data_IF_766776179930
#
_entry.id   IF_766776179930
#
_cell.length_a   1.000
_cell.length_b   1.000
_cell.length_c   1.000
_cell.angle_alpha   90.00
_cell.angle_beta   90.00
_cell.angle_gamma   90.00
#
_symmetry.space_group_name_H-M   'P 1'
#
loop_
_entity.id
_entity.type
_entity.pdbx_description
1 polymer ?
2 non-polymer ?
3 water ?
#
# COMPACT_ATOMS: atom_id res chain seq x y z
N UNK A 13 -6.80 29.04 4.62
CA UNK A 13 -6.87 29.47 3.19
C UNK A 13 -5.75 28.86 2.36
N UNK A 14 -4.55 28.79 2.93
CA UNK A 14 -3.41 28.20 2.24
C UNK A 14 -3.61 26.70 1.96
N UNK A 15 -4.60 26.10 2.64
CA UNK A 15 -4.97 24.71 2.44
C UNK A 15 -6.22 24.54 1.58
N UNK A 16 -6.73 25.66 1.08
CA UNK A 16 -7.77 25.64 0.06
C UNK A 16 -7.28 25.02 -1.26
N UNK A 17 -8.08 24.11 -1.87
CA UNK A 17 -7.66 23.24 -2.98
C UNK A 17 -6.79 23.90 -4.05
N UNK A 18 -7.31 24.93 -4.69
CA UNK A 18 -6.60 25.62 -5.75
C UNK A 18 -5.26 26.17 -5.21
N UNK A 19 -5.32 26.89 -4.10
CA UNK A 19 -4.14 27.50 -3.52
C UNK A 19 -3.12 26.43 -3.11
N UNK A 20 -3.62 25.33 -2.57
CA UNK A 20 -2.76 24.25 -2.10
C UNK A 20 -1.97 23.60 -3.23
N UNK A 21 -2.62 23.39 -4.37
CA UNK A 21 -1.96 22.82 -5.54
C UNK A 21 -0.90 23.75 -6.09
N UNK A 22 -1.20 25.04 -6.18
CA UNK A 22 -0.18 26.00 -6.61
C UNK A 22 0.98 26.05 -5.63
N UNK A 23 0.69 25.93 -4.34
CA UNK A 23 1.75 25.96 -3.34
C UNK A 23 2.63 24.71 -3.49
N UNK A 24 2.04 23.57 -3.79
CA UNK A 24 2.83 22.35 -3.94
C UNK A 24 3.67 22.41 -5.22
N UNK A 25 3.11 22.99 -6.27
CA UNK A 25 3.87 23.24 -7.48
C UNK A 25 5.19 23.97 -7.17
N UNK A 26 5.12 25.11 -6.50
CA UNK A 26 6.32 25.89 -6.25
C UNK A 26 7.27 25.17 -5.32
N UNK A 27 6.74 24.24 -4.52
CA UNK A 27 7.58 23.56 -3.56
C UNK A 27 8.35 22.38 -4.17
N UNK A 28 8.08 22.09 -5.45
CA UNK A 28 8.78 21.00 -6.12
C UNK A 28 10.30 21.10 -5.98
N UNK A 29 10.95 19.97 -5.71
CA UNK A 29 12.41 19.90 -5.63
C UNK A 29 13.03 20.29 -6.97
N UNK A 30 14.28 20.80 -6.95
CA UNK A 30 15.02 21.11 -8.17
C UNK A 30 15.46 19.81 -8.84
N UNK A 31 15.90 19.91 -10.09
CA UNK A 31 16.66 18.84 -10.72
C UNK A 31 17.94 18.55 -9.95
N UNK A 32 18.24 17.27 -9.81
CA UNK A 32 19.42 16.82 -9.10
C UNK A 32 20.37 16.14 -10.08
N UNK A 33 21.60 16.65 -10.17
CA UNK A 33 22.67 15.99 -10.92
C UNK A 33 23.66 15.32 -9.97
N UNK A 34 23.89 14.01 -10.15
CA UNK A 34 24.84 13.29 -9.30
C UNK A 34 26.29 13.68 -9.59
N UNK A 35 26.61 13.96 -10.85
CA UNK A 35 27.96 14.39 -11.21
C UNK A 35 28.97 13.28 -10.95
N UNK A 36 28.83 12.18 -11.69
CA UNK A 36 29.79 11.08 -11.62
C UNK A 36 31.11 11.49 -12.27
N UNK A 37 32.22 11.44 -11.52
CA UNK A 37 33.58 11.76 -12.00
C UNK A 37 34.10 10.82 -13.09
N UNK A 44 27.59 -2.04 -7.77
CA UNK A 44 28.62 -1.24 -7.09
C UNK A 44 28.62 0.22 -7.57
N UNK A 45 28.90 0.44 -8.86
CA UNK A 45 28.90 1.80 -9.38
C UNK A 45 27.46 2.25 -9.68
N UNK A 46 26.67 1.40 -10.32
CA UNK A 46 25.26 1.73 -10.50
C UNK A 46 24.58 1.93 -9.15
N UNK A 47 24.86 1.05 -8.19
CA UNK A 47 24.34 1.20 -6.83
C UNK A 47 25.04 2.33 -6.09
N UNK A 48 26.24 2.68 -6.56
CA UNK A 48 26.97 3.81 -6.01
C UNK A 48 26.24 5.09 -6.44
N UNK A 49 25.91 5.15 -7.72
CA UNK A 49 25.23 6.31 -8.27
C UNK A 49 23.85 6.49 -7.64
N UNK A 50 23.06 5.43 -7.61
CA UNK A 50 21.69 5.49 -7.08
C UNK A 50 21.74 5.98 -5.65
N UNK A 51 22.74 5.49 -4.92
CA UNK A 51 22.93 5.85 -3.53
C UNK A 51 23.38 7.29 -3.36
N UNK A 52 24.24 7.78 -4.25
CA UNK A 52 24.69 9.16 -4.13
C UNK A 52 23.52 10.07 -4.47
N UNK A 53 22.69 9.63 -5.41
CA UNK A 53 21.52 10.40 -5.84
C UNK A 53 20.53 10.54 -4.69
N UNK A 54 20.23 9.42 -4.04
CA UNK A 54 19.24 9.40 -2.98
C UNK A 54 19.62 10.39 -1.90
N UNK A 55 20.88 10.34 -1.52
CA UNK A 55 21.41 11.21 -0.48
C UNK A 55 21.19 12.68 -0.84
N UNK A 56 21.46 13.03 -2.09
CA UNK A 56 21.24 14.39 -2.58
C UNK A 56 19.76 14.77 -2.62
N UNK A 57 18.94 13.86 -3.11
CA UNK A 57 17.50 14.09 -3.20
C UNK A 57 16.85 14.26 -1.82
N UNK A 58 17.36 13.53 -0.83
CA UNK A 58 16.79 13.59 0.49
C UNK A 58 16.85 15.00 1.07
N UNK A 59 17.96 15.68 0.81
CA UNK A 59 18.14 17.04 1.29
C UNK A 59 17.01 17.91 0.79
N UNK A 60 16.73 17.82 -0.51
CA UNK A 60 15.68 18.63 -1.11
C UNK A 60 14.30 18.12 -0.73
N UNK A 61 14.21 16.83 -0.41
CA UNK A 61 12.94 16.31 0.04
C UNK A 61 12.53 16.94 1.36
N UNK A 62 13.45 17.06 2.30
CA UNK A 62 13.18 17.77 3.55
C UNK A 62 12.63 19.17 3.25
N UNK A 63 13.30 19.89 2.35
CA UNK A 63 12.90 21.27 2.07
C UNK A 63 11.50 21.26 1.51
N UNK A 64 11.23 20.31 0.63
CA UNK A 64 9.90 20.16 0.03
C UNK A 64 8.81 19.99 1.09
N UNK A 65 8.97 19.00 1.96
CA UNK A 65 8.05 18.79 3.08
C UNK A 65 7.77 20.06 3.90
N UNK A 66 8.82 20.78 4.28
CA UNK A 66 8.65 21.97 5.11
C UNK A 66 7.80 23.03 4.43
N UNK A 67 7.69 22.95 3.11
CA UNK A 67 6.90 23.92 2.35
C UNK A 67 5.45 23.49 2.19
N UNK A 68 5.13 22.27 2.61
CA UNK A 68 3.73 21.84 2.62
C UNK A 68 3.00 22.54 3.76
N UNK A 69 1.97 23.31 3.42
CA UNK A 69 1.27 24.12 4.42
C UNK A 69 0.88 23.30 5.64
N UNK A 70 1.36 23.74 6.81
CA UNK A 70 1.01 23.07 8.04
C UNK A 70 1.99 22.00 8.49
N UNK A 71 2.87 21.54 7.61
CA UNK A 71 3.75 20.43 7.97
C UNK A 71 4.67 20.83 9.12
N UNK A 72 5.28 22.01 9.00
CA UNK A 72 6.20 22.53 10.01
C UNK A 72 5.48 22.76 11.36
N UNK A 73 4.16 22.84 11.33
CA UNK A 73 3.36 23.02 12.54
C UNK A 73 2.98 21.73 13.27
N UNK A 74 3.20 20.57 12.64
CA UNK A 74 3.12 19.31 13.36
C UNK A 74 4.26 19.27 14.39
N UNK A 75 4.10 18.49 15.45
CA UNK A 75 5.19 18.30 16.40
C UNK A 75 6.39 17.80 15.63
N UNK A 76 7.57 18.19 16.08
CA UNK A 76 8.81 17.82 15.41
C UNK A 76 8.89 16.30 15.45
N UNK A 77 8.20 15.73 16.43
CA UNK A 77 8.17 14.30 16.59
C UNK A 77 7.52 13.65 15.37
N UNK A 78 6.33 14.13 15.02
CA UNK A 78 5.61 13.63 13.86
C UNK A 78 6.35 13.94 12.56
N UNK A 79 6.89 15.15 12.45
CA UNK A 79 7.63 15.54 11.27
C UNK A 79 8.74 14.54 10.97
N UNK A 80 9.54 14.24 11.99
CA UNK A 80 10.68 13.35 11.83
C UNK A 80 10.18 11.94 11.51
N UNK A 81 9.12 11.54 12.21
CA UNK A 81 8.50 10.24 12.02
C UNK A 81 8.05 10.06 10.56
N UNK A 82 7.37 11.07 10.02
CA UNK A 82 6.84 10.98 8.69
C UNK A 82 7.96 10.93 7.67
N UNK A 83 8.93 11.82 7.84
CA UNK A 83 10.06 11.88 6.94
C UNK A 83 10.84 10.56 6.90
N UNK A 84 11.02 9.96 8.07
CA UNK A 84 11.87 8.79 8.20
C UNK A 84 11.24 7.60 7.47
N UNK A 85 9.93 7.50 7.49
CA UNK A 85 9.29 6.32 6.93
C UNK A 85 8.82 6.50 5.49
N UNK A 86 8.72 7.74 5.03
CA UNK A 86 8.24 7.98 3.68
C UNK A 86 9.30 8.08 2.60
N UNK A 87 10.58 8.27 2.97
CA UNK A 87 11.48 8.94 2.05
C UNK A 87 11.65 8.15 0.78
N UNK A 88 11.78 6.85 0.93
CA UNK A 88 11.95 5.96 -0.19
C UNK A 88 10.71 5.99 -1.11
N UNK A 89 9.52 5.94 -0.53
CA UNK A 89 8.28 6.08 -1.32
C UNK A 89 8.22 7.38 -2.13
N UNK A 90 8.63 8.49 -1.51
CA UNK A 90 8.53 9.80 -2.16
C UNK A 90 9.51 9.88 -3.33
N UNK A 91 10.71 9.37 -3.12
CA UNK A 91 11.71 9.27 -4.17
C UNK A 91 11.19 8.44 -5.34
N UNK A 92 10.55 7.32 -5.04
CA UNK A 92 10.05 6.44 -6.09
C UNK A 92 8.84 7.04 -6.79
N UNK A 93 8.02 7.76 -6.04
CA UNK A 93 6.93 8.48 -6.66
C UNK A 93 7.49 9.51 -7.63
N UNK A 94 8.50 10.27 -7.19
CA UNK A 94 9.21 11.16 -8.08
C UNK A 94 9.74 10.48 -9.33
N UNK A 95 10.46 9.37 -9.15
CA UNK A 95 10.99 8.57 -10.25
C UNK A 95 9.88 8.19 -11.26
N UNK A 96 8.76 7.70 -10.73
CA UNK A 96 7.70 7.19 -11.60
C UNK A 96 7.12 8.31 -12.46
N UNK A 97 7.02 9.49 -11.85
CA UNK A 97 6.42 10.61 -12.53
C UNK A 97 7.33 11.15 -13.62
N UNK A 98 8.64 11.24 -13.39
CA UNK A 98 9.46 11.69 -14.50
C UNK A 98 9.74 10.61 -15.53
N UNK A 99 9.45 9.35 -15.20
CA UNK A 99 9.61 8.24 -16.15
C UNK A 99 8.32 7.93 -16.93
N UNK A 100 7.26 8.68 -16.63
CA UNK A 100 5.92 8.22 -16.98
C UNK A 100 5.68 8.18 -18.48
N UNK A 101 6.43 8.98 -19.23
CA UNK A 101 6.21 9.06 -20.67
C UNK A 101 7.16 8.17 -21.47
N UNK A 102 8.02 7.41 -20.79
CA UNK A 102 9.03 6.61 -21.46
C UNK A 102 9.07 5.16 -20.98
N UNK A 103 8.21 4.32 -21.55
CA UNK A 103 8.19 2.90 -21.22
C UNK A 103 9.56 2.26 -21.33
N UNK A 104 9.86 1.36 -20.40
CA UNK A 104 11.07 0.57 -20.48
C UNK A 104 12.23 1.30 -19.82
N UNK A 105 12.00 2.55 -19.44
CA UNK A 105 13.08 3.36 -18.90
C UNK A 105 12.77 3.96 -17.55
N UNK A 106 13.82 4.27 -16.80
CA UNK A 106 13.67 4.96 -15.53
C UNK A 106 14.54 6.22 -15.51
N UNK A 107 13.90 7.39 -15.62
CA UNK A 107 14.66 8.63 -15.50
C UNK A 107 14.88 8.99 -14.04
N UNK A 108 15.96 8.44 -13.48
CA UNK A 108 16.35 8.72 -12.09
C UNK A 108 16.79 10.17 -11.88
N UNK A 109 17.45 10.73 -12.90
CA UNK A 109 18.03 12.06 -12.80
C UNK A 109 18.50 12.44 -14.19
N UNK A 110 18.76 13.74 -14.41
CA UNK A 110 19.14 14.25 -15.73
C UNK A 110 20.41 13.66 -16.36
N UNK A 111 21.23 12.97 -15.58
CA UNK A 111 22.34 12.26 -16.20
C UNK A 111 22.39 10.82 -15.73
N UNK A 112 21.22 10.25 -15.45
CA UNK A 112 21.16 8.87 -14.99
C UNK A 112 19.87 8.22 -15.45
N UNK A 113 19.83 7.83 -16.72
CA UNK A 113 18.68 7.14 -17.27
C UNK A 113 19.03 5.68 -17.44
N UNK A 114 18.30 4.81 -16.74
CA UNK A 114 18.54 3.37 -16.81
C UNK A 114 17.35 2.68 -17.45
N UNK A 115 17.60 1.80 -18.42
CA UNK A 115 16.52 0.95 -18.92
C UNK A 115 16.51 -0.37 -18.18
N UNK A 116 15.42 -1.10 -18.34
CA UNK A 116 15.16 -2.24 -17.50
C UNK A 116 16.38 -3.14 -17.37
N UNK A 117 16.99 -3.48 -18.51
CA UNK A 117 17.99 -4.55 -18.57
C UNK A 117 19.26 -4.20 -17.82
N UNK A 118 19.60 -2.92 -17.75
CA UNK A 118 20.73 -2.50 -16.94
C UNK A 118 20.55 -2.94 -15.50
N UNK A 119 19.37 -3.45 -15.17
CA UNK A 119 19.11 -3.86 -13.80
C UNK A 119 19.52 -5.29 -13.50
N UNK A 120 19.96 -6.01 -14.52
CA UNK A 120 20.42 -7.39 -14.34
C UNK A 120 21.83 -7.42 -13.74
N UNK A 121 22.62 -6.40 -14.00
CA UNK A 121 23.94 -6.25 -13.42
C UNK A 121 23.93 -6.56 -11.93
N UNK A 122 23.23 -5.73 -11.16
CA UNK A 122 23.08 -5.97 -9.73
C UNK A 122 21.92 -6.90 -9.43
N UNK A 123 22.18 -7.89 -8.59
CA UNK A 123 21.21 -8.94 -8.31
C UNK A 123 20.12 -8.38 -7.42
N UNK A 124 18.88 -8.78 -7.66
CA UNK A 124 17.78 -8.32 -6.84
C UNK A 124 17.12 -7.04 -7.32
N UNK A 125 17.86 -6.27 -8.12
CA UNK A 125 17.38 -4.97 -8.59
C UNK A 125 16.40 -5.10 -9.74
N UNK A 126 16.66 -6.03 -10.66
CA UNK A 126 15.79 -6.19 -11.82
C UNK A 126 14.34 -6.31 -11.34
N UNK A 127 14.16 -7.08 -10.27
CA UNK A 127 12.84 -7.33 -9.70
C UNK A 127 12.17 -6.03 -9.32
N UNK A 128 12.94 -5.13 -8.71
CA UNK A 128 12.44 -3.83 -8.27
C UNK A 128 12.16 -2.89 -9.45
N UNK A 129 13.07 -2.86 -10.42
CA UNK A 129 12.88 -2.08 -11.63
C UNK A 129 11.56 -2.46 -12.30
N UNK A 130 11.21 -3.74 -12.21
CA UNK A 130 10.01 -4.22 -12.87
C UNK A 130 8.75 -3.77 -12.13
N UNK A 131 8.82 -3.71 -10.81
CA UNK A 131 7.73 -3.13 -10.03
C UNK A 131 7.55 -1.63 -10.29
N UNK A 132 8.66 -0.91 -10.41
CA UNK A 132 8.62 0.53 -10.65
C UNK A 132 8.09 0.80 -12.05
N UNK A 133 8.54 0.03 -13.02
CA UNK A 133 8.12 0.22 -14.39
C UNK A 133 6.65 -0.12 -14.55
N UNK A 134 6.19 -1.10 -13.78
CA UNK A 134 4.81 -1.56 -13.91
C UNK A 134 3.86 -0.53 -13.30
N UNK A 135 4.27 0.03 -12.17
CA UNK A 135 3.45 1.04 -11.50
C UNK A 135 3.40 2.33 -12.35
N UNK A 136 4.54 2.70 -12.92
CA UNK A 136 4.63 3.86 -13.80
C UNK A 136 3.70 3.65 -14.99
N UNK A 137 3.77 2.45 -15.56
CA UNK A 137 2.89 2.06 -16.64
C UNK A 137 1.41 2.29 -16.29
N UNK A 138 1.05 1.97 -15.05
CA UNK A 138 -0.32 2.14 -14.59
C UNK A 138 -0.72 3.63 -14.47
N UNK A 139 0.16 4.45 -13.90
CA UNK A 139 -0.03 5.89 -13.91
C UNK A 139 -0.16 6.48 -15.32
N UNK A 140 0.64 5.97 -16.26
CA UNK A 140 0.49 6.35 -17.66
C UNK A 140 -0.89 5.98 -18.23
N UNK A 141 -1.34 4.76 -17.97
CA UNK A 141 -2.67 4.33 -18.42
C UNK A 141 -3.80 5.17 -17.82
N UNK A 142 -3.62 5.62 -16.58
CA UNK A 142 -4.61 6.46 -15.93
C UNK A 142 -4.49 7.89 -16.40
N UNK A 143 -3.40 8.18 -17.10
CA UNK A 143 -3.16 9.54 -17.55
C UNK A 143 -3.08 10.47 -16.34
N UNK A 144 -2.19 10.12 -15.41
CA UNK A 144 -2.00 10.94 -14.21
C UNK A 144 -1.70 12.38 -14.62
N UNK A 145 -2.45 13.33 -14.05
CA UNK A 145 -2.25 14.75 -14.29
C UNK A 145 -1.18 15.34 -13.38
N UNK A 146 -0.61 16.47 -13.79
CA UNK A 146 0.39 17.17 -12.98
C UNK A 146 -0.22 17.54 -11.62
N UNK A 147 -1.43 18.07 -11.62
CA UNK A 147 -2.11 18.43 -10.38
C UNK A 147 -2.38 17.23 -9.46
N UNK A 148 -2.81 16.13 -10.05
CA UNK A 148 -3.05 14.91 -9.28
C UNK A 148 -1.74 14.40 -8.67
N UNK A 149 -0.68 14.38 -9.46
CA UNK A 149 0.62 13.93 -8.98
C UNK A 149 1.10 14.78 -7.79
N UNK A 150 0.87 16.09 -7.83
CA UNK A 150 1.29 16.94 -6.71
C UNK A 150 0.53 16.57 -5.44
N UNK A 151 -0.75 16.24 -5.57
CA UNK A 151 -1.56 15.84 -4.42
C UNK A 151 -1.14 14.47 -3.87
N UNK A 152 -1.00 13.50 -4.76
CA UNK A 152 -0.65 12.13 -4.36
C UNK A 152 0.68 12.08 -3.60
N UNK A 153 1.68 12.79 -4.10
CA UNK A 153 2.99 12.78 -3.46
C UNK A 153 2.97 13.38 -2.03
N UNK A 154 2.22 14.47 -1.85
CA UNK A 154 2.04 15.00 -0.51
C UNK A 154 1.32 13.97 0.38
N UNK A 155 0.35 13.29 -0.20
CA UNK A 155 -0.38 12.27 0.54
C UNK A 155 0.52 11.11 0.97
N UNK A 156 1.41 10.69 0.09
CA UNK A 156 2.39 9.67 0.43
C UNK A 156 3.17 10.04 1.69
N UNK A 157 3.64 11.29 1.76
CA UNK A 157 4.30 11.77 2.96
C UNK A 157 3.38 11.68 4.17
N UNK A 158 2.23 12.31 4.04
CA UNK A 158 1.33 12.49 5.16
C UNK A 158 0.74 11.19 5.66
N UNK A 159 0.74 10.17 4.81
CA UNK A 159 0.15 8.87 5.15
C UNK A 159 1.22 7.81 5.45
N UNK A 160 2.49 8.20 5.60
CA UNK A 160 3.54 7.17 5.61
C UNK A 160 3.57 6.35 6.89
N UNK A 161 3.10 6.95 7.97
CA UNK A 161 3.17 6.29 9.26
C UNK A 161 1.86 6.40 10.00
N UNK A 162 1.35 5.25 10.47
CA UNK A 162 0.08 5.21 11.22
C UNK A 162 0.28 5.82 12.61
N UNK A 163 1.44 5.55 13.21
CA UNK A 163 1.65 5.80 14.64
C UNK A 163 1.33 7.23 15.03
N UNK A 164 1.88 8.21 14.29
CA UNK A 164 1.65 9.61 14.63
C UNK A 164 0.18 9.98 14.47
N UNK A 165 -0.66 8.99 14.21
CA UNK A 165 -2.07 9.21 13.98
C UNK A 165 -2.95 8.40 14.96
N UNK A 166 -2.35 7.40 15.60
CA UNK A 166 -3.07 6.54 16.54
C UNK A 166 -2.33 6.38 17.87
N UNK A 174 -1.29 16.93 18.27
CA UNK A 174 -0.73 17.05 16.93
C UNK A 174 -1.31 16.01 15.98
N UNK A 175 -1.83 14.92 16.52
CA UNK A 175 -2.49 13.92 15.69
C UNK A 175 -3.70 14.57 15.03
N UNK A 176 -4.44 15.36 15.81
CA UNK A 176 -5.53 16.15 15.28
C UNK A 176 -5.03 16.90 14.04
N UNK A 177 -3.85 17.50 14.14
CA UNK A 177 -3.32 18.32 13.07
C UNK A 177 -3.00 17.49 11.81
N UNK A 178 -2.41 16.31 12.01
CA UNK A 178 -2.03 15.48 10.87
C UNK A 178 -3.27 15.00 10.12
N UNK A 179 -4.28 14.58 10.87
CA UNK A 179 -5.52 14.12 10.27
C UNK A 179 -6.17 15.23 9.45
N UNK A 180 -6.11 16.44 9.98
CA UNK A 180 -6.73 17.57 9.28
C UNK A 180 -5.96 17.89 8.01
N UNK A 181 -4.65 17.73 8.07
CA UNK A 181 -3.79 18.04 6.95
C UNK A 181 -3.99 17.00 5.84
N UNK A 182 -4.08 15.74 6.24
CA UNK A 182 -4.30 14.65 5.31
C UNK A 182 -5.67 14.79 4.62
N UNK A 183 -6.67 15.24 5.36
CA UNK A 183 -7.99 15.48 4.78
C UNK A 183 -7.95 16.64 3.79
N UNK A 184 -7.18 17.66 4.12
CA UNK A 184 -7.05 18.83 3.26
C UNK A 184 -6.47 18.46 1.89
N UNK A 185 -5.43 17.64 1.88
CA UNK A 185 -4.81 17.20 0.63
C UNK A 185 -5.70 16.27 -0.19
N UNK A 186 -6.39 15.36 0.51
CA UNK A 186 -7.44 14.58 -0.11
C UNK A 186 -8.54 15.43 -0.77
N UNK A 187 -9.06 16.42 -0.05
CA UNK A 187 -10.04 17.34 -0.64
C UNK A 187 -9.51 17.95 -1.92
N UNK A 188 -8.24 18.36 -1.88
CA UNK A 188 -7.63 18.99 -3.05
C UNK A 188 -7.56 18.00 -4.22
N UNK A 189 -7.16 16.76 -3.95
CA UNK A 189 -7.17 15.71 -4.97
C UNK A 189 -8.59 15.47 -5.50
N UNK A 190 -9.56 15.37 -4.60
CA UNK A 190 -10.97 15.22 -5.00
C UNK A 190 -11.40 16.42 -5.85
N UNK A 191 -10.98 17.60 -5.45
CA UNK A 191 -11.32 18.80 -6.22
C UNK A 191 -10.71 18.71 -7.61
N UNK A 192 -9.43 18.34 -7.68
CA UNK A 192 -8.74 18.19 -8.96
C UNK A 192 -9.47 17.21 -9.87
N UNK A 193 -9.96 16.12 -9.29
CA UNK A 193 -10.68 15.10 -10.07
C UNK A 193 -12.03 15.64 -10.52
N UNK A 194 -12.67 16.43 -9.68
CA UNK A 194 -13.97 17.02 -10.01
C UNK A 194 -13.93 17.93 -11.25
N UNK A 195 -12.96 18.86 -11.31
CA UNK A 195 -12.91 19.78 -12.43
C UNK A 195 -12.48 19.05 -13.70
N UNK A 196 -12.32 17.73 -13.58
CA UNK A 196 -12.06 16.86 -14.71
C UNK A 196 -13.28 16.79 -15.64
N UNK A 197 -14.45 17.14 -15.13
CA UNK A 197 -15.64 17.16 -15.96
C UNK A 197 -16.28 15.79 -16.13
N UNK A 198 -15.73 14.77 -15.47
CA UNK A 198 -16.29 13.42 -15.59
C UNK A 198 -17.44 13.18 -14.60
N UNK A 199 -18.19 12.11 -14.83
CA UNK A 199 -19.39 11.86 -14.05
C UNK A 199 -18.99 11.59 -12.62
N UNK A 200 -19.96 11.56 -11.72
CA UNK A 200 -19.68 11.30 -10.32
C UNK A 200 -19.26 9.87 -10.01
N UNK A 201 -19.76 8.91 -10.79
CA UNK A 201 -19.34 7.52 -10.63
C UNK A 201 -17.88 7.37 -11.03
N UNK A 202 -17.49 8.07 -12.10
CA UNK A 202 -16.13 8.01 -12.62
C UNK A 202 -15.18 8.72 -11.67
N UNK A 203 -15.65 9.79 -11.03
CA UNK A 203 -14.84 10.52 -10.08
C UNK A 203 -14.46 9.63 -8.91
N UNK A 204 -15.44 8.90 -8.38
CA UNK A 204 -15.19 7.96 -7.32
C UNK A 204 -14.22 6.88 -7.79
N UNK A 205 -14.40 6.42 -9.03
CA UNK A 205 -13.58 5.34 -9.53
C UNK A 205 -12.13 5.81 -9.69
N UNK A 206 -11.96 7.01 -10.22
CA UNK A 206 -10.64 7.56 -10.41
C UNK A 206 -9.93 7.79 -9.07
N UNK A 207 -10.65 8.32 -8.08
CA UNK A 207 -10.07 8.46 -6.76
C UNK A 207 -9.61 7.08 -6.27
N UNK A 208 -10.50 6.10 -6.33
CA UNK A 208 -10.16 4.76 -5.88
C UNK A 208 -8.96 4.16 -6.64
N UNK A 209 -8.94 4.33 -7.97
CA UNK A 209 -7.84 3.78 -8.75
C UNK A 209 -6.49 4.42 -8.38
N UNK A 210 -6.49 5.73 -8.15
CA UNK A 210 -5.29 6.43 -7.72
C UNK A 210 -4.80 5.93 -6.37
N UNK A 211 -5.70 5.83 -5.40
CA UNK A 211 -5.30 5.50 -4.05
C UNK A 211 -4.83 4.06 -3.92
N UNK A 212 -5.40 3.17 -4.73
CA UNK A 212 -4.97 1.78 -4.73
C UNK A 212 -3.58 1.62 -5.29
N UNK A 213 -3.18 2.49 -6.21
CA UNK A 213 -1.80 2.55 -6.64
C UNK A 213 -0.82 2.87 -5.52
N UNK A 214 -1.27 3.58 -4.49
CA UNK A 214 -0.41 3.88 -3.36
C UNK A 214 0.10 2.59 -2.73
N UNK A 215 -0.76 1.58 -2.65
CA UNK A 215 -0.33 0.28 -2.15
C UNK A 215 0.90 -0.22 -2.90
N UNK A 216 0.93 0.03 -4.20
CA UNK A 216 1.99 -0.52 -5.03
C UNK A 216 3.27 0.29 -4.93
N UNK A 217 3.11 1.60 -4.73
CA UNK A 217 4.26 2.46 -4.43
C UNK A 217 4.84 2.08 -3.06
N UNK A 218 3.99 1.83 -2.07
CA UNK A 218 4.47 1.38 -0.78
C UNK A 218 5.24 0.07 -0.95
N UNK A 219 4.73 -0.80 -1.81
CA UNK A 219 5.33 -2.11 -2.02
C UNK A 219 6.76 -1.96 -2.56
N UNK A 220 6.89 -1.25 -3.68
CA UNK A 220 8.20 -1.05 -4.29
C UNK A 220 9.15 -0.40 -3.27
N UNK A 221 8.58 0.45 -2.44
CA UNK A 221 9.33 1.14 -1.40
C UNK A 221 9.91 0.13 -0.38
N UNK A 222 9.10 -0.84 0.00
CA UNK A 222 9.52 -1.85 0.96
C UNK A 222 10.59 -2.76 0.35
N UNK A 223 10.41 -3.14 -0.91
CA UNK A 223 11.41 -3.95 -1.60
C UNK A 223 12.74 -3.21 -1.73
N UNK A 224 12.66 -1.93 -2.07
CA UNK A 224 13.88 -1.15 -2.23
C UNK A 224 14.60 -0.90 -0.92
N UNK A 225 13.85 -0.83 0.18
CA UNK A 225 14.46 -0.69 1.49
C UNK A 225 15.17 -1.97 1.91
N UNK A 226 14.53 -3.11 1.68
CA UNK A 226 15.08 -4.39 2.08
C UNK A 226 16.41 -4.56 1.34
N UNK A 227 16.42 -4.23 0.06
CA UNK A 227 17.57 -4.48 -0.79
C UNK A 227 18.71 -3.55 -0.36
N UNK A 228 18.37 -2.30 -0.06
CA UNK A 228 19.35 -1.33 0.37
C UNK A 228 20.05 -1.80 1.63
N UNK A 229 19.31 -2.49 2.49
CA UNK A 229 19.83 -2.91 3.78
C UNK A 229 20.58 -4.23 3.66
N UNK A 230 20.23 -5.03 2.65
CA UNK A 230 20.99 -6.23 2.35
C UNK A 230 22.29 -5.93 1.62
N UNK A 231 22.69 -4.66 1.56
CA UNK A 231 23.84 -4.30 0.74
C UNK A 231 25.14 -4.15 1.52
N UNK A 232 26.22 -4.65 0.94
CA UNK A 232 27.57 -4.50 1.49
C UNK A 232 28.55 -4.27 0.34
N UNK A 237 27.35 4.45 -0.44
CA UNK A 237 26.99 5.52 0.50
C UNK A 237 25.85 5.10 1.46
N UNK A 238 26.01 5.40 2.76
CA UNK A 238 25.01 5.10 3.80
C UNK A 238 23.86 6.12 3.81
N UNK A 239 22.86 5.91 2.95
CA UNK A 239 21.82 6.92 2.82
C UNK A 239 21.08 7.10 4.15
N UNK A 240 20.70 5.98 4.77
CA UNK A 240 19.79 6.01 5.91
C UNK A 240 20.38 6.76 7.10
N UNK A 241 21.65 6.50 7.37
CA UNK A 241 22.37 7.21 8.44
C UNK A 241 22.52 8.69 8.09
N UNK A 242 22.84 8.98 6.84
CA UNK A 242 22.93 10.36 6.37
C UNK A 242 21.59 11.05 6.53
N UNK A 243 20.51 10.32 6.27
CA UNK A 243 19.17 10.86 6.48
C UNK A 243 18.92 11.21 7.96
N UNK A 244 19.34 10.31 8.85
CA UNK A 244 19.20 10.55 10.28
C UNK A 244 20.00 11.76 10.78
N UNK A 245 21.17 11.98 10.21
CA UNK A 245 21.90 13.21 10.45
C UNK A 245 21.08 14.43 10.03
N UNK A 246 20.56 14.39 8.82
CA UNK A 246 19.73 15.50 8.32
C UNK A 246 18.56 15.72 9.27
N UNK A 247 18.06 14.63 9.83
CA UNK A 247 16.86 14.68 10.66
C UNK A 247 17.18 15.30 12.02
N UNK A 248 18.33 14.94 12.56
CA UNK A 248 18.84 15.59 13.76
C UNK A 248 19.16 17.07 13.49
N UNK A 249 19.65 17.37 12.29
CA UNK A 249 19.85 18.75 11.86
C UNK A 249 18.52 19.49 11.84
N UNK A 250 17.49 18.81 11.35
CA UNK A 250 16.13 19.33 11.35
C UNK A 250 15.59 19.49 12.75
N UNK B 12 -23.56 -9.64 -15.34
CA UNK B 12 -23.47 -8.23 -14.88
C UNK B 12 -24.11 -8.10 -13.50
N UNK B 13 -25.33 -8.61 -13.39
CA UNK B 13 -26.16 -8.37 -12.20
C UNK B 13 -25.60 -9.03 -10.94
N UNK B 14 -24.91 -10.16 -11.09
CA UNK B 14 -24.30 -10.84 -9.96
C UNK B 14 -23.18 -10.00 -9.31
N UNK B 15 -22.74 -8.97 -10.03
CA UNK B 15 -21.71 -8.06 -9.55
C UNK B 15 -22.33 -6.76 -9.05
N UNK B 16 -23.67 -6.70 -9.03
CA UNK B 16 -24.38 -5.56 -8.47
C UNK B 16 -24.06 -5.37 -6.99
N UNK B 17 -23.91 -4.11 -6.55
CA UNK B 17 -23.51 -3.79 -5.17
C UNK B 17 -24.17 -4.68 -4.11
N UNK B 18 -25.49 -4.71 -4.10
CA UNK B 18 -26.20 -5.47 -3.07
C UNK B 18 -25.95 -7.00 -3.12
N UNK B 19 -26.15 -7.60 -4.29
CA UNK B 19 -25.91 -9.04 -4.43
C UNK B 19 -24.47 -9.37 -4.09
N UNK B 20 -23.56 -8.48 -4.45
CA UNK B 20 -22.14 -8.76 -4.35
C UNK B 20 -21.73 -8.87 -2.88
N UNK B 21 -22.20 -7.91 -2.09
CA UNK B 21 -21.92 -7.90 -0.67
C UNK B 21 -22.49 -9.14 0.00
N UNK B 22 -23.72 -9.51 -0.36
CA UNK B 22 -24.29 -10.74 0.18
C UNK B 22 -23.53 -11.97 -0.26
N UNK B 23 -23.07 -11.98 -1.50
CA UNK B 23 -22.30 -13.12 -2.00
C UNK B 23 -20.97 -13.22 -1.26
N UNK B 24 -20.33 -12.09 -0.97
CA UNK B 24 -19.06 -12.15 -0.26
C UNK B 24 -19.29 -12.61 1.17
N UNK B 25 -20.39 -12.17 1.77
CA UNK B 25 -20.74 -12.63 3.10
C UNK B 25 -20.76 -14.16 3.19
N UNK B 26 -21.51 -14.81 2.31
CA UNK B 26 -21.60 -16.26 2.34
C UNK B 26 -20.25 -16.91 2.02
N UNK B 27 -19.42 -16.23 1.24
CA UNK B 27 -18.13 -16.80 0.86
C UNK B 27 -17.09 -16.74 1.99
N UNK B 28 -17.42 -16.12 3.12
CA UNK B 28 -16.46 -15.99 4.20
C UNK B 28 -15.92 -17.34 4.68
N UNK B 29 -14.61 -17.39 4.94
CA UNK B 29 -13.94 -18.62 5.37
C UNK B 29 -14.50 -19.06 6.72
N UNK B 30 -14.42 -20.36 7.02
CA UNK B 30 -14.82 -20.89 8.34
C UNK B 30 -13.80 -20.43 9.38
N UNK B 31 -14.19 -20.46 10.66
CA UNK B 31 -13.25 -20.48 11.76
C UNK B 31 -12.21 -21.59 11.59
N UNK B 32 -10.95 -21.26 11.87
CA UNK B 32 -9.88 -22.23 11.76
C UNK B 32 -9.31 -22.51 13.13
N UNK B 33 -9.39 -23.78 13.52
CA UNK B 33 -8.78 -24.27 14.75
C UNK B 33 -7.43 -24.91 14.49
N UNK B 34 -6.38 -24.32 15.05
CA UNK B 34 -5.03 -24.79 14.83
C UNK B 34 -4.77 -26.15 15.48
N UNK B 35 -5.44 -26.40 16.61
CA UNK B 35 -5.36 -27.71 17.27
C UNK B 35 -3.92 -28.10 17.58
N UNK B 36 -3.33 -27.43 18.57
CA UNK B 36 -1.97 -27.75 19.01
C UNK B 36 -2.01 -28.86 20.05
N UNK B 37 -1.25 -29.95 19.82
CA UNK B 37 -1.17 -31.12 20.73
C UNK B 37 -0.59 -30.82 22.13
N UNK B 44 9.76 -20.34 17.76
CA UNK B 44 9.68 -21.74 17.34
C UNK B 44 8.27 -22.31 17.48
N UNK B 45 7.72 -22.32 18.70
CA UNK B 45 6.37 -22.83 18.90
C UNK B 45 5.34 -21.77 18.50
N UNK B 46 5.47 -20.56 19.04
CA UNK B 46 4.60 -19.49 18.59
C UNK B 46 4.66 -19.33 17.07
N UNK B 47 5.88 -19.39 16.53
CA UNK B 47 6.08 -19.33 15.09
C UNK B 47 5.68 -20.62 14.40
N UNK B 48 5.69 -21.72 15.14
CA UNK B 48 5.17 -22.98 14.64
C UNK B 48 3.65 -22.90 14.51
N UNK B 49 3.01 -22.34 15.53
CA UNK B 49 1.55 -22.17 15.53
C UNK B 49 1.09 -21.29 14.38
N UNK B 50 1.63 -20.07 14.33
CA UNK B 50 1.25 -19.09 13.32
C UNK B 50 1.42 -19.70 11.94
N UNK B 51 2.51 -20.42 11.76
CA UNK B 51 2.80 -21.06 10.49
C UNK B 51 1.83 -22.18 10.14
N UNK B 52 1.45 -22.99 11.12
CA UNK B 52 0.52 -24.07 10.83
C UNK B 52 -0.86 -23.48 10.59
N UNK B 53 -1.16 -22.36 11.25
CA UNK B 53 -2.42 -21.66 11.06
C UNK B 53 -2.52 -21.10 9.65
N UNK B 54 -1.50 -20.37 9.24
CA UNK B 54 -1.45 -19.77 7.91
C UNK B 54 -1.72 -20.84 6.86
N UNK B 55 -1.09 -21.99 7.03
CA UNK B 55 -1.20 -23.06 6.05
C UNK B 55 -2.65 -23.53 5.93
N UNK B 56 -3.31 -23.70 7.08
CA UNK B 56 -4.72 -24.08 7.12
C UNK B 56 -5.64 -23.01 6.55
N UNK B 57 -5.31 -21.74 6.81
CA UNK B 57 -6.13 -20.63 6.35
C UNK B 57 -6.03 -20.50 4.83
N UNK B 58 -4.85 -20.78 4.30
CA UNK B 58 -4.62 -20.67 2.88
C UNK B 58 -5.57 -21.53 2.08
N UNK B 59 -5.76 -22.77 2.52
CA UNK B 59 -6.69 -23.67 1.87
C UNK B 59 -8.02 -22.96 1.72
N UNK B 60 -8.52 -22.39 2.81
CA UNK B 60 -9.85 -21.78 2.78
C UNK B 60 -9.83 -20.46 2.05
N UNK B 61 -8.69 -19.80 2.04
CA UNK B 61 -8.60 -18.57 1.29
C UNK B 61 -8.80 -18.81 -0.22
N UNK B 62 -8.23 -19.89 -0.75
CA UNK B 62 -8.47 -20.28 -2.15
C UNK B 62 -9.98 -20.44 -2.40
N UNK B 63 -10.63 -21.22 -1.53
CA UNK B 63 -12.06 -21.45 -1.69
C UNK B 63 -12.79 -20.11 -1.72
N UNK B 64 -12.43 -19.22 -0.81
CA UNK B 64 -13.01 -17.89 -0.74
C UNK B 64 -12.88 -17.12 -2.06
N UNK B 65 -11.64 -17.00 -2.54
CA UNK B 65 -11.38 -16.35 -3.82
C UNK B 65 -12.24 -16.94 -4.95
N UNK B 66 -12.37 -18.26 -5.00
CA UNK B 66 -13.13 -18.91 -6.08
C UNK B 66 -14.62 -18.56 -6.05
N UNK B 67 -15.10 -18.09 -4.90
CA UNK B 67 -16.49 -17.70 -4.75
C UNK B 67 -16.77 -16.23 -5.05
N UNK B 68 -15.71 -15.46 -5.28
CA UNK B 68 -15.89 -14.06 -5.69
C UNK B 68 -16.32 -14.05 -7.15
N UNK B 69 -17.51 -13.51 -7.44
CA UNK B 69 -18.07 -13.56 -8.78
C UNK B 69 -17.06 -13.11 -9.82
N UNK B 70 -16.84 -13.97 -10.82
CA UNK B 70 -15.96 -13.60 -11.90
C UNK B 70 -14.50 -13.99 -11.69
N UNK B 71 -14.12 -14.31 -10.46
CA UNK B 71 -12.71 -14.61 -10.17
C UNK B 71 -12.27 -15.81 -10.98
N UNK B 72 -13.08 -16.86 -10.93
CA UNK B 72 -12.83 -18.10 -11.65
C UNK B 72 -12.81 -17.93 -13.19
N UNK B 73 -13.42 -16.85 -13.68
CA UNK B 73 -13.47 -16.56 -15.12
C UNK B 73 -12.31 -15.67 -15.60
N UNK B 74 -11.37 -15.36 -14.70
CA UNK B 74 -10.07 -14.84 -15.13
C UNK B 74 -9.21 -16.00 -15.63
N UNK B 75 -8.15 -15.68 -16.36
CA UNK B 75 -7.18 -16.69 -16.78
C UNK B 75 -6.56 -17.31 -15.55
N UNK B 76 -6.23 -18.59 -15.65
CA UNK B 76 -5.68 -19.32 -14.52
C UNK B 76 -4.38 -18.63 -14.11
N UNK B 77 -3.75 -18.00 -15.09
CA UNK B 77 -2.47 -17.36 -14.85
C UNK B 77 -2.65 -16.19 -13.89
N UNK B 78 -3.66 -15.37 -14.16
CA UNK B 78 -3.97 -14.25 -13.27
C UNK B 78 -4.47 -14.73 -11.91
N UNK B 79 -5.35 -15.73 -11.89
CA UNK B 79 -5.83 -16.29 -10.64
C UNK B 79 -4.66 -16.67 -9.73
N UNK B 80 -3.66 -17.29 -10.33
CA UNK B 80 -2.50 -17.75 -9.56
C UNK B 80 -1.61 -16.57 -9.15
N UNK B 81 -1.43 -15.60 -10.04
CA UNK B 81 -0.70 -14.38 -9.71
C UNK B 81 -1.30 -13.68 -8.49
N UNK B 82 -2.62 -13.49 -8.52
CA UNK B 82 -3.27 -12.74 -7.47
C UNK B 82 -3.16 -13.48 -6.16
N UNK B 83 -3.45 -14.77 -6.19
CA UNK B 83 -3.43 -15.55 -4.98
C UNK B 83 -2.05 -15.58 -4.33
N UNK B 84 -1.01 -15.71 -5.15
CA UNK B 84 0.36 -15.80 -4.67
C UNK B 84 0.78 -14.46 -4.07
N UNK B 85 0.34 -13.37 -4.69
CA UNK B 85 0.75 -12.04 -4.22
C UNK B 85 -0.02 -11.59 -2.99
N UNK B 86 -1.26 -12.02 -2.86
CA UNK B 86 -2.09 -11.40 -1.83
C UNK B 86 -2.11 -12.09 -0.49
N UNK B 87 -1.68 -13.34 -0.43
CA UNK B 87 -2.23 -14.22 0.59
C UNK B 87 -1.97 -13.69 1.97
N UNK B 88 -0.77 -13.17 2.18
CA UNK B 88 -0.38 -12.62 3.47
C UNK B 88 -1.22 -11.39 3.83
N UNK B 89 -1.44 -10.50 2.87
CA UNK B 89 -2.33 -9.36 3.07
C UNK B 89 -3.74 -9.77 3.47
N UNK B 90 -4.32 -10.75 2.77
CA UNK B 90 -5.68 -11.18 3.08
C UNK B 90 -5.77 -11.79 4.49
N UNK B 91 -4.77 -12.59 4.83
CA UNK B 91 -4.68 -13.17 6.17
C UNK B 91 -4.63 -12.06 7.23
N UNK B 92 -3.79 -11.07 7.01
CA UNK B 92 -3.64 -9.99 7.97
C UNK B 92 -4.88 -9.09 7.99
N UNK B 93 -5.53 -8.94 6.85
CA UNK B 93 -6.79 -8.23 6.84
C UNK B 93 -7.81 -8.97 7.71
N UNK B 94 -7.89 -10.28 7.54
CA UNK B 94 -8.71 -11.09 8.43
C UNK B 94 -8.38 -10.92 9.91
N UNK B 95 -7.10 -11.01 10.25
CA UNK B 95 -6.64 -10.81 11.61
C UNK B 95 -7.10 -9.46 12.17
N UNK B 96 -6.90 -8.41 11.40
CA UNK B 96 -7.21 -7.08 11.91
C UNK B 96 -8.71 -6.94 12.18
N UNK B 97 -9.51 -7.58 11.34
CA UNK B 97 -10.94 -7.47 11.47
C UNK B 97 -11.46 -8.24 12.68
N UNK B 98 -10.95 -9.44 12.94
CA UNK B 98 -11.43 -10.11 14.13
C UNK B 98 -10.76 -9.64 15.42
N UNK B 99 -9.72 -8.81 15.29
CA UNK B 99 -9.08 -8.21 16.49
C UNK B 99 -9.58 -6.79 16.77
N UNK B 100 -10.49 -6.30 15.94
CA UNK B 100 -10.79 -4.87 15.85
C UNK B 100 -11.41 -4.31 17.13
N UNK B 101 -12.03 -5.18 17.91
CA UNK B 101 -12.70 -4.68 19.09
C UNK B 101 -11.90 -4.90 20.38
N UNK B 102 -10.67 -5.42 20.24
CA UNK B 102 -9.85 -5.75 21.38
C UNK B 102 -8.45 -5.18 21.29
N UNK B 103 -8.30 -3.92 21.68
CA UNK B 103 -6.99 -3.27 21.65
C UNK B 103 -5.96 -4.05 22.44
N UNK B 104 -4.75 -4.12 21.89
CA UNK B 104 -3.63 -4.73 22.58
C UNK B 104 -3.55 -6.20 22.29
N UNK B 105 -4.54 -6.72 21.56
CA UNK B 105 -4.60 -8.16 21.30
C UNK B 105 -4.71 -8.48 19.83
N UNK B 106 -4.29 -9.68 19.47
CA UNK B 106 -4.46 -10.19 18.14
C UNK B 106 -5.17 -11.54 18.19
N UNK B 107 -6.42 -11.57 17.73
CA UNK B 107 -7.15 -12.83 17.64
C UNK B 107 -6.84 -13.51 16.31
N UNK B 108 -5.74 -14.25 16.29
CA UNK B 108 -5.34 -15.04 15.12
C UNK B 108 -6.30 -16.17 14.79
N UNK B 109 -6.90 -16.74 15.82
CA UNK B 109 -7.75 -17.92 15.67
C UNK B 109 -8.41 -18.16 17.02
N UNK B 110 -9.48 -18.95 17.04
CA UNK B 110 -10.22 -19.24 18.27
C UNK B 110 -9.41 -19.88 19.43
N UNK B 111 -8.28 -20.51 19.16
CA UNK B 111 -7.46 -20.98 20.28
C UNK B 111 -6.05 -20.40 20.20
N UNK B 112 -5.94 -19.20 19.62
CA UNK B 112 -4.66 -18.51 19.53
C UNK B 112 -4.82 -17.00 19.62
N UNK B 113 -4.99 -16.50 20.83
CA UNK B 113 -5.04 -15.06 21.08
C UNK B 113 -3.70 -14.62 21.66
N UNK B 114 -3.06 -13.65 21.01
CA UNK B 114 -1.79 -13.13 21.48
C UNK B 114 -1.90 -11.64 21.77
N UNK B 115 -1.31 -11.19 22.89
CA UNK B 115 -1.19 -9.76 23.13
C UNK B 115 0.19 -9.24 22.78
N UNK B 116 0.29 -7.92 22.65
CA UNK B 116 1.49 -7.29 22.13
C UNK B 116 2.72 -7.97 22.70
N UNK B 117 2.80 -8.02 24.04
CA UNK B 117 4.02 -8.42 24.74
C UNK B 117 4.55 -9.78 24.32
N UNK B 118 3.67 -10.74 24.12
CA UNK B 118 4.07 -12.07 23.70
C UNK B 118 4.88 -12.02 22.42
N UNK B 119 4.86 -10.88 21.75
CA UNK B 119 5.61 -10.75 20.50
C UNK B 119 7.09 -10.52 20.73
N UNK B 120 7.49 -10.39 21.99
CA UNK B 120 8.90 -10.15 22.33
C UNK B 120 9.72 -11.44 22.28
N UNK B 121 9.09 -12.55 22.60
CA UNK B 121 9.73 -13.85 22.53
C UNK B 121 10.53 -14.00 21.24
N UNK B 122 9.82 -14.09 20.10
CA UNK B 122 10.50 -14.14 18.81
C UNK B 122 10.97 -12.76 18.36
N UNK B 123 12.20 -12.71 17.88
CA UNK B 123 12.82 -11.45 17.49
C UNK B 123 12.25 -11.01 16.16
N UNK B 124 12.03 -9.71 16.01
CA UNK B 124 11.53 -9.19 14.75
C UNK B 124 10.01 -9.13 14.70
N UNK B 125 9.36 -9.99 15.48
CA UNK B 125 7.91 -10.10 15.45
C UNK B 125 7.23 -8.92 16.13
N UNK B 126 7.84 -8.41 17.20
CA UNK B 126 7.24 -7.32 17.95
C UNK B 126 6.90 -6.14 17.02
N UNK B 127 7.80 -5.85 16.09
CA UNK B 127 7.63 -4.69 15.21
C UNK B 127 6.40 -4.91 14.33
N UNK B 128 6.25 -6.13 13.84
CA UNK B 128 5.10 -6.48 13.01
C UNK B 128 3.79 -6.42 13.79
N UNK B 129 3.77 -6.96 15.00
CA UNK B 129 2.58 -6.89 15.85
C UNK B 129 2.16 -5.45 16.03
N UNK B 130 3.14 -4.56 16.14
CA UNK B 130 2.81 -3.16 16.39
C UNK B 130 2.20 -2.53 15.15
N UNK B 131 2.70 -2.89 13.99
CA UNK B 131 2.07 -2.44 12.75
C UNK B 131 0.64 -2.96 12.63
N UNK B 132 0.44 -4.25 12.91
CA UNK B 132 -0.88 -4.87 12.86
C UNK B 132 -1.82 -4.22 13.87
N UNK B 133 -1.35 -4.01 15.08
CA UNK B 133 -2.20 -3.44 16.11
C UNK B 133 -2.53 -1.99 15.79
N UNK B 134 -1.58 -1.29 15.16
CA UNK B 134 -1.78 0.12 14.89
C UNK B 134 -2.79 0.29 13.76
N UNK B 135 -2.68 -0.56 12.74
CA UNK B 135 -3.61 -0.53 11.61
C UNK B 135 -5.03 -0.90 12.08
N UNK B 136 -5.11 -1.88 12.98
CA UNK B 136 -6.39 -2.35 13.54
C UNK B 136 -7.08 -1.23 14.31
N UNK B 137 -6.29 -0.44 15.03
CA UNK B 137 -6.78 0.72 15.73
C UNK B 137 -7.34 1.79 14.80
N UNK B 138 -6.73 2.00 13.65
CA UNK B 138 -7.34 2.94 12.71
C UNK B 138 -8.67 2.42 12.14
N UNK B 139 -8.73 1.14 11.81
CA UNK B 139 -10.00 0.56 11.41
C UNK B 139 -11.05 0.69 12.50
N UNK B 140 -10.65 0.54 13.77
CA UNK B 140 -11.57 0.76 14.88
C UNK B 140 -12.02 2.22 14.99
N UNK B 141 -11.08 3.16 14.82
CA UNK B 141 -11.41 4.58 14.87
C UNK B 141 -12.34 5.00 13.74
N UNK B 142 -12.16 4.40 12.56
CA UNK B 142 -13.01 4.70 11.40
C UNK B 142 -14.34 3.99 11.54
N UNK B 143 -14.42 3.06 12.49
CA UNK B 143 -15.63 2.29 12.68
C UNK B 143 -15.93 1.49 11.40
N UNK B 144 -14.94 0.73 10.95
CA UNK B 144 -15.13 -0.13 9.79
C UNK B 144 -16.39 -0.99 9.95
N UNK B 145 -17.27 -0.92 8.95
CA UNK B 145 -18.49 -1.72 8.89
C UNK B 145 -18.25 -3.13 8.35
N UNK B 146 -19.15 -4.06 8.68
CA UNK B 146 -19.03 -5.42 8.23
C UNK B 146 -19.04 -5.49 6.70
N UNK B 147 -19.92 -4.75 6.03
CA UNK B 147 -19.89 -4.83 4.58
C UNK B 147 -18.82 -4.04 3.86
N UNK B 148 -18.33 -2.98 4.51
CA UNK B 148 -17.09 -2.32 4.09
C UNK B 148 -15.91 -3.31 4.17
N UNK B 149 -15.80 -4.02 5.29
CA UNK B 149 -14.73 -5.01 5.41
C UNK B 149 -14.81 -6.09 4.31
N UNK B 150 -16.02 -6.54 3.98
CA UNK B 150 -16.17 -7.56 2.95
C UNK B 150 -15.67 -7.03 1.60
N UNK B 151 -15.95 -5.76 1.31
CA UNK B 151 -15.49 -5.13 0.08
C UNK B 151 -13.97 -4.93 0.04
N UNK B 152 -13.44 -4.39 1.11
CA UNK B 152 -12.02 -4.08 1.19
C UNK B 152 -11.15 -5.33 0.98
N UNK B 153 -11.51 -6.42 1.66
CA UNK B 153 -10.76 -7.65 1.56
C UNK B 153 -10.76 -8.26 0.15
N UNK B 154 -11.90 -8.21 -0.54
CA UNK B 154 -11.91 -8.60 -1.93
C UNK B 154 -11.00 -7.67 -2.76
N UNK B 155 -11.02 -6.37 -2.45
CA UNK B 155 -10.18 -5.43 -3.18
C UNK B 155 -8.71 -5.74 -2.98
N UNK B 156 -8.34 -6.11 -1.76
CA UNK B 156 -6.97 -6.51 -1.47
C UNK B 156 -6.50 -7.65 -2.38
N UNK B 157 -7.37 -8.64 -2.59
CA UNK B 157 -7.04 -9.73 -3.50
C UNK B 157 -6.88 -9.20 -4.91
N UNK B 158 -7.91 -8.53 -5.40
CA UNK B 158 -7.97 -8.11 -6.80
C UNK B 158 -6.90 -7.09 -7.14
N UNK B 159 -6.35 -6.42 -6.14
CA UNK B 159 -5.37 -5.35 -6.37
C UNK B 159 -3.96 -5.76 -5.93
N UNK B 160 -3.77 -7.04 -5.64
CA UNK B 160 -2.49 -7.48 -5.07
C UNK B 160 -1.34 -7.46 -6.08
N UNK B 161 -1.64 -7.69 -7.35
CA UNK B 161 -0.59 -7.74 -8.36
C UNK B 161 -0.89 -6.79 -9.50
N UNK B 162 0.12 -6.03 -9.90
CA UNK B 162 -0.03 -5.05 -10.98
C UNK B 162 0.04 -5.72 -12.35
N UNK B 163 0.95 -6.68 -12.48
CA UNK B 163 1.31 -7.24 -13.78
C UNK B 163 0.13 -7.73 -14.61
N UNK B 164 -0.81 -8.46 -13.98
CA UNK B 164 -1.98 -8.98 -14.68
C UNK B 164 -2.90 -7.86 -15.21
N UNK B 165 -2.49 -6.63 -15.01
CA UNK B 165 -3.29 -5.49 -15.40
C UNK B 165 -2.56 -4.62 -16.44
N UNK B 166 -1.24 -4.80 -16.53
CA UNK B 166 -0.42 -4.04 -17.47
C UNK B 166 0.50 -4.96 -18.26
N UNK B 174 -7.88 -10.94 -20.56
CA UNK B 174 -8.18 -11.21 -19.16
C UNK B 174 -7.89 -10.00 -18.28
N UNK B 175 -7.03 -9.11 -18.75
CA UNK B 175 -6.77 -7.86 -18.05
C UNK B 175 -8.02 -6.99 -18.05
N UNK B 176 -8.74 -7.00 -19.17
CA UNK B 176 -10.04 -6.35 -19.28
C UNK B 176 -10.97 -6.86 -18.18
N UNK B 177 -10.94 -8.16 -17.94
CA UNK B 177 -11.82 -8.77 -16.95
C UNK B 177 -11.43 -8.35 -15.53
N UNK B 178 -10.14 -8.33 -15.23
CA UNK B 178 -9.71 -8.00 -13.88
C UNK B 178 -10.06 -6.56 -13.53
N UNK B 179 -9.87 -5.65 -14.48
CA UNK B 179 -10.20 -4.25 -14.27
C UNK B 179 -11.70 -4.08 -14.06
N UNK B 180 -12.48 -4.85 -14.80
CA UNK B 180 -13.93 -4.76 -14.65
C UNK B 180 -14.30 -5.19 -13.23
N UNK B 181 -13.70 -6.29 -12.77
CA UNK B 181 -14.02 -6.86 -11.47
C UNK B 181 -13.60 -5.90 -10.36
N UNK B 182 -12.41 -5.33 -10.51
CA UNK B 182 -11.90 -4.37 -9.54
C UNK B 182 -12.81 -3.14 -9.45
N UNK B 183 -13.38 -2.73 -10.59
CA UNK B 183 -14.32 -1.61 -10.61
C UNK B 183 -15.65 -1.99 -9.94
N UNK B 184 -16.10 -3.22 -10.14
CA UNK B 184 -17.35 -3.67 -9.54
C UNK B 184 -17.28 -3.67 -8.00
N UNK B 185 -16.18 -4.14 -7.46
CA UNK B 185 -16.01 -4.21 -6.00
C UNK B 185 -15.90 -2.81 -5.41
N UNK B 186 -15.15 -1.95 -6.08
CA UNK B 186 -15.10 -0.54 -5.74
C UNK B 186 -16.47 0.15 -5.77
N UNK B 187 -17.23 -0.07 -6.84
CA UNK B 187 -18.60 0.44 -6.90
C UNK B 187 -19.39 -0.03 -5.69
N UNK B 188 -19.21 -1.31 -5.36
CA UNK B 188 -19.93 -1.88 -4.23
C UNK B 188 -19.55 -1.16 -2.93
N UNK B 189 -18.25 -0.94 -2.72
CA UNK B 189 -17.77 -0.19 -1.54
C UNK B 189 -18.32 1.22 -1.55
N UNK B 190 -18.23 1.91 -2.68
CA UNK B 190 -18.81 3.26 -2.80
C UNK B 190 -20.29 3.20 -2.47
N UNK B 191 -20.98 2.19 -3.00
CA UNK B 191 -22.39 2.03 -2.69
C UNK B 191 -22.61 1.87 -1.18
N UNK B 192 -21.82 0.99 -0.56
CA UNK B 192 -21.91 0.79 0.89
C UNK B 192 -21.75 2.09 1.66
N UNK B 193 -20.77 2.89 1.26
CA UNK B 193 -20.49 4.16 1.91
C UNK B 193 -21.63 5.14 1.67
N UNK B 194 -22.24 5.08 0.48
CA UNK B 194 -23.33 5.96 0.14
C UNK B 194 -24.52 5.78 1.09
N UNK B 195 -25.00 4.55 1.26
CA UNK B 195 -26.19 4.34 2.08
C UNK B 195 -25.90 4.60 3.56
N UNK B 196 -24.65 4.92 3.84
CA UNK B 196 -24.25 5.44 5.15
C UNK B 196 -25.01 6.71 5.50
N UNK B 197 -25.50 7.43 4.49
CA UNK B 197 -26.31 8.60 4.74
C UNK B 197 -25.52 9.89 4.85
N UNK B 198 -24.20 9.78 4.99
CA UNK B 198 -23.35 10.94 5.22
C UNK B 198 -23.22 11.81 3.95
N UNK B 199 -22.66 12.99 4.11
CA UNK B 199 -22.62 13.95 3.01
C UNK B 199 -21.70 13.45 1.92
N UNK B 200 -21.65 14.18 0.81
CA UNK B 200 -20.86 13.77 -0.34
C UNK B 200 -19.36 14.02 -0.17
N UNK B 201 -18.99 15.05 0.58
CA UNK B 201 -17.60 15.31 0.87
C UNK B 201 -17.06 14.25 1.82
N UNK B 202 -17.92 13.81 2.74
CA UNK B 202 -17.55 12.79 3.72
C UNK B 202 -17.43 11.43 3.07
N UNK B 203 -18.28 11.16 2.09
CA UNK B 203 -18.23 9.92 1.36
C UNK B 203 -16.90 9.78 0.64
N UNK B 204 -16.49 10.85 -0.02
CA UNK B 204 -15.17 10.88 -0.63
C UNK B 204 -14.06 10.71 0.41
N UNK B 205 -14.19 11.38 1.55
CA UNK B 205 -13.15 11.31 2.56
C UNK B 205 -13.09 9.89 3.15
N UNK B 206 -14.25 9.28 3.35
CA UNK B 206 -14.27 7.93 3.86
C UNK B 206 -13.67 6.91 2.89
N UNK B 207 -14.02 7.01 1.62
CA UNK B 207 -13.40 6.16 0.61
C UNK B 207 -11.89 6.34 0.68
N UNK B 208 -11.43 7.58 0.58
CA UNK B 208 -9.99 7.87 0.66
C UNK B 208 -9.33 7.33 1.94
N UNK B 209 -9.97 7.52 3.09
CA UNK B 209 -9.38 7.04 4.33
C UNK B 209 -9.22 5.52 4.36
N UNK B 210 -10.24 4.81 3.89
CA UNK B 210 -10.22 3.35 3.77
C UNK B 210 -9.11 2.85 2.83
N UNK B 211 -8.94 3.52 1.71
CA UNK B 211 -8.04 2.99 0.68
C UNK B 211 -6.58 3.28 1.05
N UNK B 212 -6.33 4.44 1.64
CA UNK B 212 -5.02 4.74 2.17
C UNK B 212 -4.58 3.73 3.21
N UNK B 213 -5.52 3.17 3.98
CA UNK B 213 -5.17 2.09 4.88
C UNK B 213 -4.64 0.85 4.16
N UNK B 214 -5.04 0.63 2.92
CA UNK B 214 -4.55 -0.52 2.18
C UNK B 214 -3.02 -0.47 2.10
N UNK B 215 -2.48 0.74 2.00
CA UNK B 215 -1.04 0.89 1.98
C UNK B 215 -0.42 0.28 3.22
N UNK B 216 -1.09 0.43 4.35
CA UNK B 216 -0.51 -0.01 5.61
C UNK B 216 -0.66 -1.51 5.78
N UNK B 217 -1.77 -2.05 5.28
CA UNK B 217 -1.92 -3.50 5.17
C UNK B 217 -0.87 -4.12 4.25
N UNK B 218 -0.65 -3.51 3.08
CA UNK B 218 0.39 -4.00 2.19
C UNK B 218 1.73 -4.00 2.94
N UNK B 219 1.99 -2.92 3.67
CA UNK B 219 3.24 -2.72 4.37
C UNK B 219 3.49 -3.86 5.38
N UNK B 220 2.55 -4.04 6.31
CA UNK B 220 2.64 -5.13 7.28
C UNK B 220 2.81 -6.49 6.57
N UNK B 221 2.17 -6.63 5.43
CA UNK B 221 2.27 -7.83 4.62
C UNK B 221 3.72 -8.05 4.16
N UNK B 222 4.37 -6.95 3.78
CA UNK B 222 5.74 -7.04 3.29
C UNK B 222 6.70 -7.35 4.43
N UNK B 223 6.50 -6.74 5.59
CA UNK B 223 7.33 -7.05 6.76
C UNK B 223 7.16 -8.51 7.20
N UNK B 224 5.93 -9.00 7.14
CA UNK B 224 5.67 -10.36 7.59
C UNK B 224 6.21 -11.40 6.64
N UNK B 225 6.21 -11.08 5.35
CA UNK B 225 6.82 -11.94 4.34
C UNK B 225 8.34 -11.98 4.50
N UNK B 226 8.94 -10.83 4.72
CA UNK B 226 10.38 -10.75 4.85
C UNK B 226 10.78 -11.60 6.06
N UNK B 227 10.03 -11.45 7.14
CA UNK B 227 10.38 -12.10 8.39
C UNK B 227 10.22 -13.61 8.23
N UNK B 228 9.18 -14.00 7.50
CA UNK B 228 8.91 -15.40 7.27
C UNK B 228 10.03 -16.06 6.46
N UNK B 229 10.64 -15.29 5.57
CA UNK B 229 11.68 -15.83 4.70
C UNK B 229 13.05 -15.80 5.38
N UNK B 230 13.19 -14.94 6.38
CA UNK B 230 14.39 -14.93 7.23
C UNK B 230 14.33 -16.00 8.31
N UNK B 231 13.45 -16.98 8.16
CA UNK B 231 13.26 -17.95 9.24
C UNK B 231 13.97 -19.27 9.02
N UNK B 232 14.53 -19.80 10.12
CA UNK B 232 15.15 -21.11 10.12
C UNK B 232 15.04 -21.68 11.54
N UNK B 237 6.84 -24.73 9.65
CA UNK B 237 6.16 -25.17 8.43
C UNK B 237 6.42 -24.26 7.22
N UNK B 238 6.68 -24.86 6.05
CA UNK B 238 6.95 -24.14 4.80
C UNK B 238 5.66 -23.63 4.13
N UNK B 239 5.14 -22.51 4.63
CA UNK B 239 3.82 -22.07 4.17
C UNK B 239 3.85 -21.82 2.65
N UNK B 240 4.89 -21.14 2.19
CA UNK B 240 4.92 -20.63 0.81
C UNK B 240 5.01 -21.74 -0.23
N UNK B 241 5.79 -22.77 0.07
CA UNK B 241 5.89 -23.94 -0.79
C UNK B 241 4.59 -24.73 -0.77
N UNK B 242 4.00 -24.85 0.42
CA UNK B 242 2.70 -25.52 0.56
C UNK B 242 1.62 -24.75 -0.19
N UNK B 243 1.75 -23.43 -0.26
CA UNK B 243 0.86 -22.61 -1.06
C UNK B 243 1.01 -22.90 -2.56
N UNK B 244 2.25 -23.04 -2.99
CA UNK B 244 2.53 -23.38 -4.39
C UNK B 244 2.00 -24.76 -4.81
N UNK B 245 2.05 -25.72 -3.89
CA UNK B 245 1.39 -26.99 -4.13
C UNK B 245 -0.13 -26.80 -4.31
N UNK B 246 -0.74 -26.06 -3.38
CA UNK B 246 -2.18 -25.81 -3.46
C UNK B 246 -2.46 -25.11 -4.78
N UNK B 247 -1.55 -24.22 -5.18
CA UNK B 247 -1.76 -23.44 -6.39
C UNK B 247 -1.66 -24.31 -7.65
N UNK B 248 -0.77 -25.28 -7.62
CA UNK B 248 -0.69 -26.28 -8.68
C UNK B 248 -1.91 -27.19 -8.74
N UNK B 249 -2.47 -27.55 -7.58
CA UNK B 249 -3.69 -28.37 -7.50
C UNK B 249 -4.90 -27.57 -8.02
N UNK B 250 -5.01 -26.31 -7.57
CA UNK B 250 -5.94 -25.34 -8.14
C UNK B 250 -5.83 -25.31 -9.67
N UNK B 251 -4.59 -25.37 -10.15
CA UNK B 251 -4.25 -25.39 -11.57
C UNK B 251 -4.60 -26.70 -12.29
N UNK B 252 -4.65 -27.81 -11.55
CA UNK B 252 -4.95 -29.12 -12.16
C UNK B 252 -6.40 -29.53 -11.90
#
# INVERSE_FOLDING_TARGET
MHHHHHHRELLLDALSPEQLVLTLLEAEPPHVLISRPSAPFTEASMMMSLTKLADKELVHMISWAKKIPGFVELSLFDQVRLLESCWMEVLMMGLMWRSIDHPGKLIFAPDLVLDRDEGKCVEGILEIFDMLLATTSRFRELKLQHKEYLCVKAMILLNSSMYPLVTATQDADSSRKLAHLLNAVTDALVWVIAKSGISSQQQSMRLANLLMLLSHVRHASNKGMEHLLNMKCKNVVPVYDLLLEMLNAHVLRGCKS
MHHHHHHRELLLDALSPEQLVLTLLEAEPPHVLISRPSAPFTEASMMMSLTKLADKELVHMISWAKKIPGFVELSLFDQVRLLESCWMEVLMMGLMWRSIDHPGKLIFAPDLVLDRDEGKCVEGILEIFDMLLATTSRFRELKLQHKEYLCVKAMILLNSSMYPLVTATQDADSSRKLAHLLNAVTDALVWVIAKSGISSQQQSMRLANLLMLLSHVRHASNKGMEHLLNMKCKNVVPVYDLLLEMLNAHVLRGCKS
#
